data_IF_598852744716
#
_entry.id   IF_598852744716
#
_cell.length_a   1.000
_cell.length_b   1.000
_cell.length_c   1.000
_cell.angle_alpha   90.00
_cell.angle_beta   90.00
_cell.angle_gamma   90.00
#
_symmetry.space_group_name_H-M   'P 1'
#
loop_
_entity.id
_entity.type
_entity.pdbx_description
1 polymer ?
#
# COMPACT_ATOMS: atom_id res chain seq x y z
N UNK A 1 35.40 20.19 -15.19
CA UNK A 1 35.41 19.90 -13.97
C UNK A 1 36.17 18.35 -13.55
N UNK A 2 36.90 18.74 -12.12
CA UNK A 2 37.29 17.63 -11.81
C UNK A 2 35.92 16.54 -10.99
N UNK A 3 36.54 15.19 -11.89
CA UNK A 3 35.51 14.07 -10.63
C UNK A 3 35.69 13.95 -9.72
N UNK A 4 34.17 13.75 -8.84
CA UNK A 4 34.52 13.53 -7.36
C UNK A 4 34.60 12.00 -7.16
N UNK A 5 35.50 12.23 -5.63
CA UNK A 5 35.84 11.38 -5.53
C UNK A 5 34.93 10.38 -4.61
N UNK A 6 34.63 9.04 -4.55
CA UNK A 6 33.28 8.59 -3.84
C UNK A 6 33.93 7.73 -2.83
N UNK A 7 34.00 7.98 -1.81
CA UNK A 7 34.43 7.84 -0.34
C UNK A 7 34.08 6.46 0.01
N UNK A 8 32.38 6.47 -0.37
CA UNK A 8 31.48 5.21 0.02
C UNK A 8 31.46 4.41 -0.82
N UNK A 9 32.05 4.28 -1.75
CA UNK A 9 32.68 2.98 -2.67
C UNK A 9 34.09 2.51 -1.78
N UNK A 10 35.17 3.12 -0.96
CA UNK A 10 36.22 2.77 -0.27
C UNK A 10 35.37 2.18 0.92
N UNK A 11 34.36 2.69 1.50
CA UNK A 11 34.30 2.31 3.00
C UNK A 11 32.96 2.98 2.87
N UNK A 12 31.45 1.97 2.69
CA UNK A 12 30.26 2.46 2.86
C UNK A 12 30.20 2.44 4.47
N UNK A 13 30.55 2.92 5.61
CA UNK A 13 30.66 2.85 6.51
C UNK A 13 30.94 4.31 7.13
N UNK A 14 31.95 4.75 6.45
CA UNK A 14 32.27 6.29 6.37
C UNK A 14 30.82 7.50 6.21
N UNK A 15 30.84 8.01 7.37
CA UNK A 15 29.89 8.90 7.49
C UNK A 15 30.38 10.60 7.34
N UNK A 16 31.61 10.46 7.45
CA UNK A 16 31.70 11.95 7.49
C UNK A 16 33.09 12.88 6.28
N UNK A 17 32.96 13.15 5.46
CA UNK A 17 34.57 14.35 4.97
C UNK A 17 34.62 15.48 5.21
N UNK A 18 35.93 15.87 4.93
CA UNK A 18 36.27 17.35 4.38
C UNK A 18 36.20 17.28 2.73
N UNK A 19 35.57 18.56 2.40
CA UNK A 19 35.91 17.87 1.06
C UNK A 19 36.11 20.19 0.53
N UNK A 20 36.63 20.00 -0.81
CA UNK A 20 36.21 21.02 -1.26
C UNK A 20 35.24 21.65 -2.17
N UNK A 21 34.66 22.76 -1.96
CA UNK A 21 33.20 22.84 -3.34
C UNK A 21 33.91 23.28 -4.37
N UNK A 22 33.48 22.27 -5.54
CA UNK A 22 33.96 22.61 -6.78
C UNK A 22 33.19 23.22 -7.67
N UNK A 23 31.55 23.46 -7.38
CA UNK A 23 30.56 24.59 -8.01
C UNK A 23 29.89 24.44 -7.03
N UNK A 24 28.95 25.62 -7.59
CA UNK A 24 27.97 25.76 -6.85
C UNK A 24 26.41 26.42 -7.31
N UNK A 25 25.18 25.90 -8.20
CA UNK A 25 24.46 26.66 -8.84
C UNK A 25 22.98 26.51 -7.82
N UNK A 26 22.40 27.72 -8.08
CA UNK A 26 20.82 28.35 -7.49
C UNK A 26 20.06 27.39 -8.45
N UNK A 27 18.92 26.62 -7.60
CA UNK A 27 18.01 26.19 -7.93
C UNK A 27 16.62 27.20 -7.84
N UNK A 28 16.40 28.38 -8.77
CA UNK A 28 15.26 28.92 -8.40
C UNK A 28 14.20 28.66 -8.01
N UNK A 29 13.68 27.18 -8.57
CA UNK A 29 12.30 26.18 -8.13
C UNK A 29 12.03 26.30 -6.78
N UNK A 30 13.62 25.66 -6.17
CA UNK A 30 13.23 25.18 -4.74
C UNK A 30 13.75 26.38 -3.96
N UNK A 31 14.16 27.82 -4.05
CA UNK A 31 15.01 28.36 -3.75
C UNK A 31 16.38 27.98 -2.43
N UNK A 32 16.49 26.72 -3.11
CA UNK A 32 18.15 25.91 -2.32
C UNK A 32 19.04 26.28 -3.87
N UNK A 33 19.91 25.36 -3.94
CA UNK A 33 20.96 24.78 -4.49
C UNK A 33 21.40 23.55 -5.36
N UNK A 34 22.94 23.00 -5.88
CA UNK A 34 23.20 22.49 -5.98
C UNK A 34 24.64 22.74 -5.69
N UNK A 35 25.11 21.65 -5.60
CA UNK A 35 27.20 21.31 -4.85
C UNK A 35 27.37 20.49 -4.75
N UNK A 36 28.54 21.05 -5.74
CA UNK A 36 29.22 19.82 -6.26
C UNK A 36 30.67 20.17 -5.58
N UNK A 37 31.64 18.77 -5.47
CA UNK A 37 32.39 18.60 -4.03
C UNK A 37 33.89 17.75 -4.73
N UNK A 38 34.69 17.55 -4.57
CA UNK A 38 36.03 17.22 -5.21
C UNK A 38 35.95 15.98 -4.35
N UNK A 39 35.21 15.47 -3.11
CA UNK A 39 34.93 13.84 -2.70
C UNK A 39 34.23 14.21 -2.15
N UNK A 40 33.18 12.86 -1.77
CA UNK A 40 32.30 12.91 -0.88
C UNK A 40 31.68 11.31 -0.16
N UNK A 41 30.69 11.48 0.91
CA UNK A 41 30.45 10.56 1.71
C UNK A 41 28.97 10.03 1.47
N UNK A 42 28.45 11.08 0.43
CA UNK A 42 26.88 11.19 0.24
C UNK A 42 27.04 10.12 -0.92
N UNK A 43 26.04 8.99 -1.18
CA UNK A 43 25.81 7.83 -1.88
C UNK A 43 24.83 8.95 -2.76
N UNK A 44 24.99 8.49 -3.94
CA UNK A 44 23.83 9.36 -5.11
C UNK A 44 22.72 8.22 -5.69
N UNK A 45 21.65 8.64 -5.64
CA UNK A 45 20.67 7.43 -6.38
C UNK A 45 21.01 6.97 -7.59
N UNK A 46 20.96 5.32 -7.37
CA UNK A 46 21.63 4.95 -8.50
C UNK A 46 21.19 3.15 -8.07
N UNK A 47 21.05 2.52 -9.04
CA UNK A 47 20.62 0.85 -9.15
C UNK A 47 19.76 0.72 -8.19
N UNK A 48 18.50 1.51 -7.86
CA UNK A 48 16.79 1.28 -7.04
C UNK A 48 17.57 1.88 -5.89
N UNK A 49 18.32 2.15 -5.47
CA UNK A 49 18.27 2.19 -4.04
C UNK A 49 18.73 4.11 -3.94
N UNK A 50 17.65 4.86 -3.42
CA UNK A 50 17.77 6.31 -2.91
C UNK A 50 19.30 6.89 -2.40
N UNK A 51 19.08 8.02 -2.95
CA UNK A 51 20.28 9.03 -2.48
C UNK A 51 20.76 8.65 -0.95
N UNK A 52 21.57 9.30 -0.10
CA UNK A 52 21.79 9.56 0.81
C UNK A 52 21.47 11.14 1.11
N UNK A 53 21.29 11.40 2.49
CA UNK A 53 20.67 12.83 3.16
C UNK A 53 21.75 13.01 4.23
N UNK A 54 21.55 14.34 4.53
CA UNK A 54 22.61 15.18 5.36
C UNK A 54 23.09 16.25 5.74
N UNK A 55 24.09 16.44 6.00
CA UNK A 55 24.10 18.04 6.29
C UNK A 55 26.03 18.44 5.89
N UNK A 56 26.30 19.42 5.04
CA UNK A 56 27.35 20.42 4.59
C UNK A 56 27.46 21.80 5.50
N UNK A 57 28.45 21.18 6.32
CA UNK A 57 28.69 22.57 7.24
C UNK A 57 29.80 23.48 6.50
N UNK A 58 29.59 25.18 6.48
CA UNK A 58 31.00 26.00 5.77
C UNK A 58 31.20 26.15 6.68
N UNK A 59 32.66 27.12 7.00
CA UNK A 59 33.47 27.49 7.76
C UNK A 59 33.09 28.63 8.72
N UNK A 60 32.22 28.77 8.18
CA UNK A 60 31.32 29.96 8.79
C UNK A 60 29.96 29.88 9.59
N UNK A 61 30.44 28.40 9.53
CA UNK A 61 28.89 27.75 10.66
C UNK A 61 27.61 27.54 10.26
N UNK A 62 27.66 28.22 8.40
CA UNK A 62 26.31 28.26 7.87
C UNK A 62 26.66 26.04 8.13
N UNK A 63 24.84 25.84 8.17
CA UNK A 63 24.55 24.25 7.89
C UNK A 63 23.67 23.81 6.65
N UNK A 64 23.94 23.43 5.69
CA UNK A 64 23.55 23.13 4.68
C UNK A 64 22.13 21.89 4.75
N UNK A 65 21.23 21.23 4.32
CA UNK A 65 20.36 20.39 4.19
C UNK A 65 20.86 19.49 3.38
N UNK A 66 21.50 18.30 3.13
CA UNK A 66 21.67 17.29 1.69
C UNK A 66 20.41 16.89 1.45
N UNK A 67 19.50 17.38 0.48
CA UNK A 67 17.73 16.24 0.15
C UNK A 67 17.85 15.27 -0.54
N UNK A 68 19.13 15.73 -1.56
CA UNK A 68 19.09 14.38 -2.48
C UNK A 68 20.51 14.51 -3.04
N UNK A 69 20.87 13.59 -3.91
CA UNK A 69 22.15 13.70 -4.78
C UNK A 69 22.11 12.45 -6.11
N UNK A 70 22.52 13.42 -6.93
CA UNK A 70 22.87 12.92 -8.13
C UNK A 70 24.23 12.91 -8.95
N UNK A 71 24.59 11.71 -9.74
CA UNK A 71 25.77 12.04 -10.83
C UNK A 71 25.64 12.37 -12.19
N UNK A 72 26.17 13.14 -12.32
CA UNK A 72 26.25 13.63 -13.72
C UNK A 72 28.02 13.71 -14.06
N UNK A 73 28.07 12.94 -15.38
CA UNK A 73 29.55 13.34 -16.07
C UNK A 73 30.22 12.86 -14.48
N UNK A 74 30.74 12.03 -14.20
CA UNK A 74 31.47 11.89 -12.87
C UNK A 74 31.38 12.53 -11.75
N UNK A 75 30.97 13.65 -11.55
CA UNK A 75 30.76 14.75 -10.54
C UNK A 75 29.55 14.62 -9.64
N UNK A 76 29.58 14.65 -8.61
CA UNK A 76 28.47 14.40 -7.63
C UNK A 76 27.69 15.64 -6.81
N UNK A 77 26.50 15.94 -7.37
CA UNK A 77 25.88 17.16 -7.24
C UNK A 77 24.93 16.92 -6.31
N UNK A 78 24.77 17.87 -4.92
CA UNK A 78 24.47 17.72 -3.63
C UNK A 78 23.00 18.89 -3.89
N UNK A 79 21.46 18.27 -3.34
CA UNK A 79 20.47 19.23 -3.47
C UNK A 79 20.77 19.50 -2.41
N UNK A 80 20.61 21.17 -1.94
CA UNK A 80 20.78 21.44 -0.85
C UNK A 80 19.56 22.51 -0.45
N UNK A 81 18.77 22.85 0.59
CA UNK A 81 17.80 23.48 0.96
C UNK A 81 18.00 25.05 0.88
N UNK A 82 19.19 25.41 1.01
CA UNK A 82 19.55 26.74 1.39
C UNK A 82 20.79 27.18 0.41
N UNK A 83 21.55 27.79 -0.41
CA UNK A 83 22.32 28.25 -0.81
C UNK A 83 23.07 29.22 -0.38
N UNK A 84 23.51 30.06 0.48
CA UNK A 84 24.44 31.13 0.94
C UNK A 84 25.62 31.75 0.09
N UNK A 85 25.42 32.63 0.53
CA UNK A 85 26.80 33.21 -0.57
C UNK A 85 28.49 32.94 -0.12
N UNK A 86 28.34 32.27 1.01
CA UNK A 86 30.04 31.82 1.26
C UNK A 86 29.65 30.27 0.88
N UNK A 87 29.01 29.81 0.20
CA UNK A 87 29.24 28.48 -0.34
C UNK A 87 29.72 28.45 -2.09
N UNK A 88 31.14 28.78 -2.13
CA UNK A 88 31.48 28.82 -3.61
C UNK A 88 32.85 28.21 -3.85
N UNK A 89 33.34 27.85 -5.06
CA UNK A 89 34.14 27.36 -5.16
C UNK A 89 35.19 27.68 -4.48
N UNK A 90 36.12 26.42 -3.89
CA UNK A 90 37.03 26.66 -3.02
C UNK A 90 36.96 26.46 -1.82
N UNK A 91 35.65 26.92 -1.15
CA UNK A 91 35.22 26.77 0.12
C UNK A 91 35.39 25.83 0.62
N UNK A 92 36.19 25.24 1.76
CA UNK A 92 36.33 23.79 2.58
C UNK A 92 34.94 23.84 2.96
N UNK A 93 34.50 22.48 3.09
CA UNK A 93 33.05 22.13 3.45
C UNK A 93 33.11 20.75 4.38
N UNK A 94 32.99 20.48 5.22
CA UNK A 94 32.44 19.09 6.17
C UNK A 94 31.16 18.71 6.04
N UNK A 95 31.25 17.29 5.46
CA UNK A 95 29.69 16.77 4.77
C UNK A 95 29.75 15.78 6.06
N UNK A 96 28.02 15.60 6.62
CA UNK A 96 27.92 14.18 7.18
C UNK A 96 26.46 13.51 7.00
N UNK A 97 26.65 12.51 6.55
CA UNK A 97 25.42 11.71 6.44
C UNK A 97 24.64 11.44 7.36
N UNK A 98 22.61 11.36 6.96
CA UNK A 98 22.27 10.68 7.94
C UNK A 98 22.39 9.43 8.11
N UNK A 99 23.14 9.20 9.41
CA UNK A 99 23.49 7.27 9.39
C UNK A 99 22.73 6.29 9.57
N UNK A 100 21.34 6.91 10.06
CA UNK A 100 20.30 5.69 9.83
C UNK A 100 19.78 5.57 9.02
N UNK A 101 19.51 6.65 7.97
CA UNK A 101 18.90 6.53 6.69
C UNK A 101 19.90 5.98 5.88
N UNK A 102 20.98 5.82 6.10
CA UNK A 102 21.93 5.03 5.01
C UNK A 102 21.80 3.63 5.40
N UNK A 103 22.14 3.44 6.86
CA UNK A 103 21.99 2.10 7.17
C UNK A 103 20.67 1.10 7.10
N UNK A 104 20.04 1.67 7.03
CA UNK A 104 18.12 1.27 6.93
C UNK A 104 18.63 0.64 5.01
N UNK A 105 18.72 1.89 3.69
CA UNK A 105 19.23 1.21 2.47
C UNK A 105 20.16 0.16 2.84
N UNK A 106 21.37 0.17 3.32
CA UNK A 106 22.25 -0.84 3.49
C UNK A 106 21.91 -2.28 3.54
N UNK A 107 21.01 -2.17 4.97
CA UNK A 107 19.86 -3.34 5.43
C UNK A 107 18.76 -4.15 4.19
N UNK A 108 17.92 -2.73 3.55
CA UNK A 108 17.12 -3.17 2.26
C UNK A 108 17.92 -4.04 1.30
N UNK A 109 18.92 -3.28 0.75
CA UNK A 109 19.56 -3.44 -0.33
C UNK A 109 20.43 -4.90 -0.44
N UNK A 110 21.34 -5.44 1.03
CA UNK A 110 22.11 -6.75 1.00
C UNK A 110 20.90 -7.46 1.25
N UNK A 111 20.15 -6.99 1.81
CA UNK A 111 18.78 -8.04 2.29
C UNK A 111 17.82 -8.69 0.81
N UNK A 112 17.99 -7.57 -0.20
CA UNK A 112 17.63 -8.22 -1.17
C UNK A 112 18.20 -9.21 -2.31
N UNK A 113 19.69 -8.35 -2.18
CA UNK A 113 20.60 -9.53 -2.81
C UNK A 113 20.39 -10.66 -2.28
N UNK A 114 20.48 -10.97 -0.99
CA UNK A 114 20.68 -12.09 -0.57
C UNK A 114 18.92 -12.91 -0.61
N UNK A 115 18.37 -12.30 -0.62
CA UNK A 115 16.28 -12.75 -1.10
C UNK A 115 17.04 -13.25 -2.42
N UNK A 116 17.34 -12.25 -3.43
CA UNK A 116 17.18 -12.49 -4.31
C UNK A 116 18.08 -13.38 -5.40
N UNK A 117 19.23 -13.99 -4.48
CA UNK A 117 20.20 -14.79 -4.56
C UNK A 117 19.56 -16.19 -4.27
N UNK A 118 19.01 -16.34 -3.02
CA UNK A 118 18.61 -17.70 -2.95
C UNK A 118 16.94 -18.33 -3.97
N UNK A 119 16.38 -17.28 -4.26
CA UNK A 119 15.10 -17.03 -5.20
C UNK A 119 15.69 -17.98 -6.77
N UNK A 120 17.05 -17.16 -6.81
CA UNK A 120 17.65 -17.79 -8.27
C UNK A 120 18.26 -18.94 -8.10
N UNK A 121 18.52 -19.32 -6.69
CA UNK A 121 19.51 -20.52 -6.39
C UNK A 121 18.24 -22.07 -6.80
N UNK A 122 17.00 -21.41 -5.86
CA UNK A 122 15.91 -22.16 -5.53
C UNK A 122 15.02 -22.86 -6.78
N UNK A 123 14.53 -21.65 -7.38
CA UNK A 123 13.75 -21.38 -8.42
C UNK A 123 14.46 -21.17 -9.99
N UNK A 124 15.26 -20.73 -9.91
CA UNK A 124 15.91 -20.06 -11.27
C UNK A 124 15.41 -18.97 -11.51
N UNK A 125 14.94 -17.74 -10.39
CA UNK A 125 14.31 -16.49 -10.94
C UNK A 125 15.15 -15.67 -10.60
N UNK A 126 15.04 -14.84 -11.91
CA UNK A 126 15.70 -13.57 -12.06
C UNK A 126 14.97 -12.34 -11.48
N UNK A 127 15.93 -11.53 -10.87
CA UNK A 127 15.67 -10.23 -10.06
C UNK A 127 15.08 -9.92 -11.57
N UNK A 128 13.94 -8.77 -12.46
CA UNK A 128 13.95 -7.64 -13.26
C UNK A 128 13.30 -6.97 -12.96
N UNK A 129 13.34 -6.66 -11.71
CA UNK A 129 12.90 -5.03 -11.04
C UNK A 129 13.02 -5.03 -9.83
N UNK A 130 13.90 -3.75 -9.11
CA UNK A 130 14.18 -3.22 -8.16
C UNK A 130 14.40 -1.72 -7.43
N UNK A 131 13.21 -1.87 -6.52
CA UNK A 131 13.25 -0.24 -6.12
C UNK A 131 12.83 -0.47 -4.34
N UNK A 132 14.00 0.43 -3.56
CA UNK A 132 13.67 1.18 -2.32
C UNK A 132 13.04 1.89 -2.10
N UNK A 133 11.18 1.44 -1.32
CA UNK A 133 10.88 2.60 -1.55
C UNK A 133 10.79 3.44 0.16
N UNK A 134 10.26 4.09 0.37
CA UNK A 134 10.08 4.03 1.48
C UNK A 134 9.71 3.51 2.72
N UNK A 135 8.50 2.63 2.26
CA UNK A 135 7.74 1.63 3.18
C UNK A 135 8.52 0.14 2.97
N UNK A 136 8.87 -0.64 1.89
CA UNK A 136 9.29 -1.59 1.44
C UNK A 136 10.23 -1.44 0.11
N UNK A 137 11.38 -2.58 -0.12
CA UNK A 137 11.78 -3.04 -0.90
C UNK A 137 10.42 -3.80 -2.06
N UNK A 138 10.90 -2.99 -3.48
CA UNK A 138 9.98 -3.81 -4.29
C UNK A 138 11.00 -4.47 -5.38
N UNK A 139 10.71 -6.04 -5.37
CA UNK A 139 11.18 -6.82 -5.89
C UNK A 139 10.27 -8.03 -7.22
N UNK A 140 10.52 -7.68 -8.39
CA UNK A 140 10.29 -8.44 -9.41
C UNK A 140 10.76 -9.87 -9.78
N UNK A 141 10.23 -11.08 -9.92
CA UNK A 141 10.95 -11.93 -10.23
C UNK A 141 10.31 -12.23 -11.71
N UNK A 142 11.18 -12.98 -12.28
CA UNK A 142 11.40 -13.51 -13.68
C UNK A 142 9.56 -15.07 -13.88
N UNK A 143 9.85 -15.37 -12.91
CA UNK A 143 8.97 -16.84 -12.57
C UNK A 143 7.60 -16.95 -11.48
N UNK A 144 6.94 -17.36 -11.86
CA UNK A 144 5.99 -17.85 -10.95
C UNK A 144 6.18 -18.56 -9.38
N UNK A 145 6.45 -18.50 -8.26
CA UNK A 145 6.79 -18.75 -7.35
C UNK A 145 5.83 -18.86 -5.80
N UNK A 146 5.26 -19.84 -6.00
CA UNK A 146 4.13 -20.57 -4.59
C UNK A 146 4.29 -19.63 -3.31
N UNK A 147 3.10 -19.49 -2.55
CA UNK A 147 3.96 -19.05 -1.29
C UNK A 147 4.61 -19.80 -0.55
N UNK A 148 4.29 -21.23 -0.96
CA UNK A 148 5.00 -22.13 -0.14
C UNK A 148 6.33 -22.14 -0.41
N UNK A 149 6.50 -21.81 -1.84
CA UNK A 149 8.37 -21.51 -1.94
C UNK A 149 8.92 -20.18 -1.95
N UNK A 150 7.65 -19.26 -1.49
CA UNK A 150 8.24 -17.98 -0.77
C UNK A 150 8.51 -17.73 0.80
N UNK A 151 7.88 -18.71 1.53
CA UNK A 151 8.04 -19.25 2.81
C UNK A 151 9.29 -19.61 3.04
N UNK A 152 9.65 -20.86 1.73
CA UNK A 152 11.04 -21.71 2.07
C UNK A 152 12.24 -20.67 1.55
N UNK A 153 12.58 -19.63 0.53
CA UNK A 153 13.07 -18.83 0.13
C UNK A 153 13.22 -18.16 1.16
N UNK A 154 12.47 -17.22 2.03
CA UNK A 154 12.67 -16.22 2.90
C UNK A 154 13.15 -16.96 4.41
N UNK A 155 12.76 -18.19 4.85
CA UNK A 155 13.76 -18.85 5.64
C UNK A 155 14.82 -19.18 5.54
N UNK A 156 15.42 -19.63 4.11
CA UNK A 156 16.32 -19.80 3.34
C UNK A 156 17.44 -18.51 3.56
N UNK A 157 16.79 -17.30 3.27
CA UNK A 157 17.33 -16.37 3.09
C UNK A 157 17.93 -15.54 4.76
N UNK A 158 16.87 -15.87 5.72
CA UNK A 158 17.30 -15.40 6.78
C UNK A 158 18.21 -15.97 7.60
N UNK A 159 18.89 -17.79 7.10
CA UNK A 159 19.68 -18.69 7.79
C UNK A 159 21.60 -17.85 6.95
N UNK A 160 20.74 -17.69 5.79
CA UNK A 160 22.42 -16.55 5.52
C UNK A 160 22.26 -15.58 6.35
N UNK A 161 21.49 -14.57 6.91
CA UNK A 161 21.64 -13.22 7.68
C UNK A 161 22.34 -14.03 9.17
N UNK A 162 21.47 -15.66 9.76
CA UNK A 162 22.02 -15.63 11.30
C UNK A 162 23.24 -16.36 11.11
N UNK A 163 23.74 -16.60 10.05
CA UNK A 163 25.03 -17.10 9.77
C UNK A 163 26.58 -16.29 9.77
N UNK A 164 26.02 -14.74 9.93
CA UNK A 164 26.44 -13.48 9.68
C UNK A 164 27.73 -13.62 9.07
N UNK A 165 27.71 -14.07 7.89
CA UNK A 165 28.79 -14.15 6.90
C UNK A 165 29.44 -12.50 6.45
N UNK A 166 30.91 -12.31 6.02
CA UNK A 166 31.26 -11.19 5.46
C UNK A 166 30.27 -11.18 4.09
N UNK A 167 30.09 -10.01 3.53
CA UNK A 167 30.08 -9.12 2.55
C UNK A 167 31.26 -8.57 1.61
N UNK A 168 31.30 -8.91 0.67
CA UNK A 168 32.91 -8.84 0.12
C UNK A 168 32.44 -8.25 -0.90
N UNK A 169 33.40 -6.92 -1.09
CA UNK A 169 33.09 -6.11 -2.70
C UNK A 169 35.03 -6.29 -3.12
N UNK A 170 34.72 -6.48 -4.58
CA UNK A 170 35.74 -6.77 -5.41
C UNK A 170 35.71 -6.02 -6.69
N UNK A 171 37.05 -5.50 -7.45
CA UNK A 171 36.84 -4.97 -8.62
C UNK A 171 37.75 -5.58 -9.33
N UNK A 172 37.30 -7.18 -9.88
CA UNK A 172 37.96 -8.04 -11.05
C UNK A 172 38.42 -7.59 -12.03
N UNK A 173 39.61 -7.91 -12.40
CA UNK A 173 40.26 -7.85 -13.88
C UNK A 173 39.49 -8.60 -15.14
N UNK A 174 39.57 -7.90 -16.41
CA UNK A 174 38.99 -8.74 -17.45
C UNK A 174 38.83 -9.68 -17.58
N UNK A 175 39.90 -10.48 -17.06
CA UNK A 175 40.15 -11.87 -16.80
C UNK A 175 39.76 -12.60 -15.83
N UNK A 176 39.64 -12.02 -14.63
CA UNK A 176 39.25 -12.58 -13.60
C UNK A 176 37.55 -12.77 -13.86
N UNK A 177 36.67 -11.62 -14.14
CA UNK A 177 35.50 -11.21 -14.12
C UNK A 177 35.09 -12.23 -15.60
N UNK A 178 35.56 -12.64 -16.56
CA UNK A 178 35.78 -13.65 -17.67
C UNK A 178 35.60 -14.98 -16.86
N UNK A 179 35.87 -15.11 -15.79
CA UNK A 179 36.24 -16.36 -15.48
C UNK A 179 35.07 -16.56 -13.97
N UNK A 180 34.36 -15.30 -13.44
CA UNK A 180 33.81 -15.65 -12.20
C UNK A 180 32.05 -15.57 -13.19
N UNK A 181 31.22 -16.30 -12.29
CA UNK A 181 30.05 -16.93 -12.81
C UNK A 181 29.29 -15.83 -11.74
N UNK A 182 28.35 -14.81 -12.46
CA UNK A 182 27.82 -13.42 -11.08
C UNK A 182 26.48 -13.26 -12.14
N UNK A 183 25.52 -12.69 -11.29
CA UNK A 183 24.11 -11.79 -11.75
C UNK A 183 24.57 -10.18 -12.15
N UNK A 184 24.10 -10.42 -13.25
CA UNK A 184 23.78 -8.57 -13.86
C UNK A 184 22.79 -8.50 -14.18
N UNK A 185 22.00 -7.06 -13.93
CA UNK A 185 20.87 -6.67 -14.54
C UNK A 185 20.84 -5.76 -15.55
N UNK A 186 22.25 -5.01 -15.73
CA UNK A 186 22.92 -4.43 -17.35
C UNK A 186 23.94 -5.02 -17.91
N UNK A 187 24.36 -4.93 -18.99
CA UNK A 187 26.03 -4.91 -19.47
C UNK A 187 26.55 -3.62 -19.10
N UNK A 188 27.57 -3.98 -18.18
CA UNK A 188 28.57 -2.82 -17.57
C UNK A 188 29.69 -2.44 -18.29
N UNK A 189 30.03 -1.41 -18.92
CA UNK A 189 31.16 -0.99 -19.78
C UNK A 189 31.84 -0.35 -18.68
N UNK A 190 33.24 -0.69 -18.85
CA UNK A 190 34.54 -0.82 -17.77
C UNK A 190 34.59 -1.13 -16.87
N UNK A 191 35.06 -0.43 -15.48
CA UNK A 191 34.89 -1.67 -14.46
C UNK A 191 33.91 -1.83 -13.33
N UNK A 192 33.81 -3.39 -13.41
CA UNK A 192 32.61 -4.02 -12.43
C UNK A 192 33.07 -3.94 -11.28
N UNK A 193 32.46 -3.38 -10.09
CA UNK A 193 32.13 -3.85 -8.98
C UNK A 193 31.49 -5.32 -9.19
N UNK A 194 31.86 -6.13 -8.22
CA UNK A 194 31.35 -7.33 -7.31
C UNK A 194 30.98 -7.33 -6.16
N UNK A 195 29.42 -7.23 -5.85
CA UNK A 195 29.35 -7.88 -4.65
C UNK A 195 29.01 -9.50 -4.83
N UNK A 196 29.78 -10.08 -3.69
CA UNK A 196 29.70 -11.34 -2.85
C UNK A 196 29.33 -11.85 -1.54
N UNK A 197 28.11 -12.29 -1.29
CA UNK A 197 27.40 -13.07 -0.55
C UNK A 197 27.66 -14.44 -0.16
N UNK A 198 28.57 -14.71 0.91
CA UNK A 198 28.91 -16.44 0.49
C UNK A 198 27.57 -17.39 0.92
N UNK A 199 27.50 -18.36 0.13
CA UNK A 199 26.29 -18.63 -0.07
C UNK A 199 25.12 -17.96 -0.31
N UNK A 200 25.01 -17.00 -0.50
CA UNK A 200 23.42 -16.25 -1.01
C UNK A 200 23.65 -15.72 -2.65
N UNK A 201 24.78 -14.86 -3.02
CA UNK A 201 24.50 -14.30 -4.04
C UNK A 201 26.24 -13.93 -4.52
N UNK A 202 26.44 -13.88 -5.95
CA UNK A 202 27.53 -13.00 -6.52
C UNK A 202 26.75 -12.07 -7.28
N UNK A 203 26.87 -10.63 -7.29
CA UNK A 203 26.30 -9.63 -8.12
C UNK A 203 27.04 -8.73 -8.51
N UNK A 204 26.82 -7.76 -10.02
CA UNK A 204 27.30 -6.76 -10.09
C UNK A 204 26.68 -5.70 -9.56
N UNK A 205 27.56 -4.85 -8.35
CA UNK A 205 26.33 -3.28 -7.88
C UNK A 205 27.42 -2.33 -7.45
N UNK A 206 26.43 -1.70 -7.61
CA UNK A 206 27.49 -0.49 -7.51
C UNK A 206 26.63 0.28 -5.97
N UNK A 207 26.09 -0.31 -4.96
CA UNK A 207 25.02 0.18 -3.82
C UNK A 207 25.91 -0.14 -2.69
N UNK A 208 25.49 0.50 -1.52
CA UNK A 208 25.93 0.87 -0.33
C UNK A 208 25.72 -0.68 0.31
N UNK A 209 26.25 -1.59 0.56
CA UNK A 209 26.05 -2.96 1.40
C UNK A 209 26.38 -2.84 3.28
N UNK A 210 25.87 -3.68 3.93
CA UNK A 210 26.35 -3.75 5.25
C UNK A 210 27.63 -4.93 5.36
N UNK A 211 28.44 -4.67 6.24
CA UNK A 211 29.43 -5.16 6.43
C UNK A 211 29.40 -7.05 6.48
N UNK A 212 28.70 -7.33 7.20
CA UNK A 212 28.17 -8.72 7.35
C UNK A 212 26.93 -9.20 6.75
N UNK A 213 26.21 -10.21 6.86
CA UNK A 213 24.86 -10.45 6.47
C UNK A 213 23.78 -10.99 7.90
N UNK A 214 24.57 -10.68 9.29
CA UNK A 214 23.98 -10.49 10.59
C UNK A 214 23.27 -8.90 10.79
N UNK A 215 24.28 -8.02 9.85
CA UNK A 215 23.81 -6.59 10.35
C UNK A 215 22.53 -6.21 9.22
N UNK A 216 22.08 -6.88 8.60
CA UNK A 216 20.63 -6.61 7.88
C UNK A 216 19.52 -7.12 9.14
N UNK A 217 19.63 -8.04 9.65
CA UNK A 217 18.63 -8.31 10.96
C UNK A 217 17.78 -9.20 10.59
N UNK A 218 17.01 -8.78 10.11
CA UNK A 218 15.78 -10.47 9.42
C UNK A 218 15.35 -9.96 8.34
N UNK A 219 15.20 -10.10 7.54
CA UNK A 219 14.22 -10.45 6.02
C UNK A 219 12.89 -10.76 5.78
N UNK A 220 12.03 -9.94 6.07
CA UNK A 220 10.77 -10.63 5.52
C UNK A 220 9.97 -10.14 3.98
N UNK A 221 9.25 -11.45 3.88
CA UNK A 221 8.41 -10.87 2.59
C UNK A 221 6.86 -10.43 2.98
N UNK A 222 6.81 -9.29 3.08
CA UNK A 222 4.64 -8.57 3.13
C UNK A 222 3.82 -9.10 2.59
N UNK A 223 4.00 -8.78 1.27
CA UNK A 223 3.30 -9.28 0.48
C UNK A 223 3.42 -10.16 -1.04
N UNK A 224 3.13 -10.52 -1.21
CA UNK A 224 3.22 -11.03 -3.54
C UNK A 224 2.24 -11.23 -4.05
N UNK A 225 2.16 -10.51 -5.59
CA UNK A 225 1.16 -10.47 -6.47
C UNK A 225 1.88 -10.73 -7.41
N UNK A 226 0.91 -11.63 -8.58
CA UNK A 226 1.28 -12.00 -9.45
C UNK A 226 1.35 -10.98 -10.29
N UNK A 227 2.55 -10.74 -11.39
CA UNK A 227 3.53 -9.50 -12.52
C UNK A 227 3.67 -10.15 -13.53
N UNK A 228 3.43 -9.98 -14.24
CA UNK A 228 4.01 -10.20 -15.67
C UNK A 228 4.92 -11.68 -15.74
N UNK A 229 3.79 -12.71 -15.65
CA UNK A 229 4.48 -13.62 -15.92
C UNK A 229 5.09 -14.44 -14.64
N UNK A 230 5.77 -13.39 -13.73
CA UNK A 230 6.45 -13.80 -12.56
C UNK A 230 5.52 -13.20 -10.74
N UNK A 231 5.99 -13.14 -10.10
CA UNK A 231 6.35 -12.44 -8.75
C UNK A 231 6.79 -11.17 -8.52
N UNK A 232 6.05 -9.99 -7.95
CA UNK A 232 5.95 -9.06 -7.57
C UNK A 232 6.42 -9.42 -6.05
N UNK A 233 6.92 -8.84 -5.24
CA UNK A 233 7.31 -8.77 -4.03
C UNK A 233 7.50 -7.69 -3.14
N UNK A 234 6.80 -7.30 -1.97
CA UNK A 234 7.34 -6.10 -1.06
C UNK A 234 7.66 -6.89 0.41
N UNK A 235 8.84 -6.17 0.56
CA UNK A 235 10.05 -6.97 1.35
C UNK A 235 10.63 -5.59 2.58
N UNK A 236 10.94 -6.32 3.57
CA UNK A 236 11.69 -5.50 4.50
C UNK A 236 12.38 -6.25 5.79
N UNK A 237 13.60 -5.21 5.33
CA UNK A 237 14.56 -5.61 6.48
C UNK A 237 14.74 -5.12 8.09
N UNK A 238 15.76 -5.62 8.59
CA UNK A 238 16.06 -5.11 9.96
C UNK A 238 14.82 -4.05 10.43
N UNK A 239 15.08 -2.85 10.78
CA UNK A 239 14.30 -2.16 11.86
C UNK A 239 12.94 -2.14 11.54
N UNK A 240 12.71 -2.20 9.94
CA UNK A 240 11.29 -2.06 9.00
C UNK A 240 10.59 -3.69 9.22
N UNK A 241 11.68 -4.65 9.08
CA UNK A 241 10.57 -5.87 9.67
C UNK A 241 10.35 -6.12 10.98
N UNK A 242 10.68 -5.37 11.92
CA UNK A 242 10.21 -5.19 13.08
C UNK A 242 9.17 -4.26 13.79
N UNK A 243 9.50 -3.23 12.84
CA UNK A 243 8.34 -2.37 12.78
C UNK A 243 7.26 -2.73 11.89
N UNK A 244 7.17 -4.22 11.10
CA UNK A 244 6.42 -4.42 10.28
C UNK A 244 5.72 -5.65 11.27
N UNK A 245 6.29 -5.99 11.86
CA UNK A 245 5.81 -7.70 13.22
C UNK A 245 4.95 -6.56 14.23
N UNK A 246 5.93 -5.21 14.86
CA UNK A 246 4.84 -4.70 16.01
C UNK A 246 3.76 -4.69 15.54
N UNK A 247 2.95 -3.96 14.15
CA UNK A 247 2.26 -3.07 13.80
C UNK A 247 1.31 -4.24 13.72
N UNK A 248 1.52 -5.28 12.91
CA UNK A 248 0.46 -6.56 12.75
C UNK A 248 0.54 -7.08 13.97
N UNK A 249 1.07 -7.05 15.12
CA UNK A 249 0.86 -7.43 16.55
C UNK A 249 -0.51 -6.72 16.98
N UNK A 250 0.14 -5.05 16.90
CA UNK A 250 -0.79 -4.14 17.65
C UNK A 250 -2.22 -4.53 16.72
N UNK A 251 -2.31 -4.87 15.49
CA UNK A 251 -3.75 -4.62 14.97
C UNK A 251 -4.49 -6.19 14.89
N UNK A 252 -3.75 -7.08 15.80
CA UNK A 252 -4.08 -8.78 16.16
C UNK A 252 -4.79 -7.87 17.64
N UNK A 253 -4.03 -7.12 18.67
CA UNK A 253 -4.66 -6.93 19.67
C UNK A 253 -5.68 -6.20 19.76
N UNK A 254 -5.85 -4.93 18.89
CA UNK A 254 -7.19 -4.30 18.63
C UNK A 254 -8.12 -5.32 18.22
N UNK A 255 -8.07 -5.94 17.33
CA UNK A 255 -9.00 -7.16 17.56
C UNK A 255 -9.59 -7.99 18.18
N UNK A 256 -8.25 -8.39 19.15
CA UNK A 256 -8.43 -9.30 20.29
C UNK A 256 -10.11 -8.43 20.89
N UNK A 257 -9.41 -7.45 21.53
CA UNK A 257 -9.97 -6.18 22.40
C UNK A 257 -11.60 -6.17 22.32
N UNK A 258 -11.59 -5.96 20.49
CA UNK A 258 -13.35 -5.76 19.74
C UNK A 258 -13.63 -7.04 20.36
N UNK A 259 -13.33 -7.91 20.37
CA UNK A 259 -13.98 -9.63 20.08
C UNK A 259 -13.69 -10.12 21.27
N UNK A 260 -12.82 -9.88 22.08
CA UNK A 260 -12.89 -10.43 23.65
C UNK A 260 -12.09 -12.03 23.91
N UNK A 261 -11.21 -11.70 22.57
CA UNK A 261 -10.68 -12.92 22.45
C UNK A 261 -9.01 -12.85 22.50
N UNK A 262 -8.43 -14.13 22.72
CA UNK A 262 -6.84 -14.19 23.32
C UNK A 262 -6.58 -14.19 21.82
N UNK A 263 -5.01 -13.66 21.80
CA UNK A 263 -4.29 -13.44 20.41
C UNK A 263 -4.31 -14.60 19.40
N UNK A 264 -4.31 -15.84 20.13
CA UNK A 264 -4.11 -16.98 19.56
C UNK A 264 -5.50 -17.91 18.56
N UNK A 265 -6.83 -16.85 19.49
CA UNK A 265 -7.75 -17.15 18.98
C UNK A 265 -8.81 -15.82 18.28
N UNK A 266 -8.00 -14.98 18.06
CA UNK A 266 -8.90 -13.61 17.03
C UNK A 266 -9.10 -14.23 15.70
N UNK A 267 -9.03 -15.40 15.11
CA UNK A 267 -9.41 -15.56 13.63
C UNK A 267 -10.16 -16.63 14.24
N UNK A 268 -10.36 -17.41 14.79
CA UNK A 268 -11.62 -18.16 15.25
C UNK A 268 -13.03 -17.43 15.59
N UNK A 269 -12.63 -16.39 16.78
CA UNK A 269 -13.85 -14.90 17.39
C UNK A 269 -14.13 -14.29 15.77
N UNK A 270 -13.00 -13.87 15.04
CA UNK A 270 -14.00 -13.32 13.94
C UNK A 270 -14.90 -14.36 12.64
N UNK A 271 -14.67 -15.93 13.20
CA UNK A 271 -15.74 -16.60 12.17
C UNK A 271 -16.57 -16.82 13.02
N UNK A 272 -16.57 -16.86 14.04
CA UNK A 272 -17.88 -16.84 15.15
C UNK A 272 -18.77 -15.64 14.98
N UNK A 273 -18.11 -14.32 15.31
CA UNK A 273 -19.11 -13.41 14.63
C UNK A 273 -19.82 -13.10 13.16
N UNK A 274 -19.11 -13.52 12.31
CA UNK A 274 -19.25 -13.87 10.57
C UNK A 274 -20.28 -15.26 10.70
N UNK A 275 -20.61 -15.82 11.54
CA UNK A 275 -21.03 -17.39 11.34
C UNK A 275 -22.32 -16.81 11.90
N UNK A 276 -21.88 -15.89 13.70
CA UNK A 276 -23.90 -15.67 14.41
C UNK A 276 -24.05 -14.32 13.22
N UNK A 277 -23.93 -13.29 12.70
CA UNK A 277 -23.85 -12.48 11.87
C UNK A 277 -25.08 -12.85 10.56
N UNK A 278 -24.68 -14.13 10.03
CA UNK A 278 -24.93 -14.37 8.75
C UNK A 278 -26.04 -15.88 9.38
N UNK A 279 -26.11 -16.38 10.27
CA UNK A 279 -27.51 -16.93 10.62
C UNK A 279 -28.57 -15.56 11.78
N UNK A 280 -28.00 -14.66 12.30
CA UNK A 280 -29.06 -13.50 12.51
C UNK A 280 -29.94 -12.77 11.17
N UNK A 281 -28.82 -13.13 10.29
CA UNK A 281 -29.63 -12.37 8.73
C UNK A 281 -30.92 -13.47 7.77
N UNK A 282 -30.34 -14.85 8.46
CA UNK A 282 -31.22 -15.37 8.12
C UNK A 282 -32.54 -15.35 8.75
N UNK A 283 -32.56 -15.51 9.66
CA UNK A 283 -33.24 -15.44 10.76
C UNK A 283 -34.69 -14.43 10.54
N UNK A 284 -33.73 -12.82 10.36
CA UNK A 284 -34.37 -11.97 10.45
C UNK A 284 -34.95 -11.88 8.81
N UNK A 285 -34.97 -11.98 7.55
CA UNK A 285 -35.28 -12.56 6.87
C UNK A 285 -36.34 -13.40 6.72
N UNK A 286 -36.38 -14.47 7.85
CA UNK A 286 -37.65 -15.48 8.18
C UNK A 286 -38.77 -14.84 8.96
N UNK A 287 -38.55 -13.81 9.99
CA UNK A 287 -39.50 -13.20 10.15
C UNK A 287 -40.40 -11.93 9.46
N UNK A 288 -39.14 -11.13 8.80
CA UNK A 288 -39.84 -10.79 7.60
C UNK A 288 -40.86 -10.74 7.11
N UNK A 289 -40.23 -11.98 6.81
CA UNK A 289 -41.20 -13.24 5.51
C UNK A 289 -42.79 -13.48 5.73
N UNK A 290 -42.59 -13.86 7.17
CA UNK A 290 -43.92 -14.19 8.19
C UNK A 290 -44.81 -12.82 8.33
N UNK A 291 -44.24 -12.06 9.27
CA UNK A 291 -44.49 -10.51 8.98
C UNK A 291 -45.59 -9.96 7.41
N UNK A 292 -44.86 -10.07 6.57
CA UNK A 292 -44.94 -9.68 5.22
C UNK A 292 -46.72 -10.47 4.86
N UNK A 293 -46.40 -11.86 5.14
CA UNK A 293 -47.45 -12.85 4.71
C UNK A 293 -48.93 -12.68 5.52
N UNK A 294 -48.49 -12.12 7.10
CA UNK A 294 -49.94 -11.84 7.70
C UNK A 294 -50.03 -10.37 7.09
N UNK A 295 -49.37 -9.19 7.22
CA UNK A 295 -49.45 -7.77 6.64
C UNK A 295 -50.33 -8.24 5.14
N UNK A 296 -50.17 -9.23 4.18
CA UNK A 296 -51.18 -9.20 3.17
C UNK A 296 -51.97 -9.52 3.16
N UNK A 297 -52.23 -10.53 4.09
CA UNK A 297 -53.77 -11.26 4.59
C UNK A 297 -54.69 -10.38 5.35
N UNK A 298 -53.95 -8.81 5.52
CA UNK A 298 -54.77 -8.04 6.02
C UNK A 298 -55.56 -6.92 4.91
N UNK A 299 -55.02 -7.30 3.48
CA UNK A 299 -55.55 -7.15 2.37
C UNK A 299 -56.93 -7.01 1.71
N UNK A 300 -57.61 -6.84 1.64
CA UNK A 300 -58.52 -6.13 0.80
C UNK A 300 -58.24 -6.65 -0.99
N UNK A 301 -59.13 -7.95 -1.51
CA UNK A 301 -58.91 -7.80 -2.68
C UNK A 301 -59.43 -6.36 -3.62
N UNK A 302 -58.55 -5.88 -4.70
CA UNK A 302 -59.18 -4.79 -5.06
C UNK A 302 -58.63 -3.82 -4.84
N UNK A 303 -58.80 -3.67 -3.92
CA UNK A 303 -57.83 -1.96 -2.66
C UNK A 303 -56.93 -2.19 -2.79
N UNK A 304 -56.22 -0.79 -2.15
CA UNK A 304 -55.36 -0.03 -1.79
C UNK A 304 -54.58 -0.64 -0.31
N UNK A 305 -53.38 -1.61 -0.72
CA UNK A 305 -52.60 -2.00 0.23
C UNK A 305 -51.23 -1.11 0.44
N UNK A 306 -51.59 -0.48 1.66
CA UNK A 306 -50.20 0.67 2.31
C UNK A 306 -50.14 0.14 3.73
N UNK A 307 -48.92 0.16 3.76
CA UNK A 307 -48.12 -0.61 5.12
C UNK A 307 -47.11 0.09 5.58
N UNK A 308 -46.65 0.64 6.76
CA UNK A 308 -45.80 1.28 7.17
C UNK A 308 -45.31 0.03 8.25
N UNK A 309 -43.84 0.06 8.13
CA UNK A 309 -43.25 -1.21 8.79
C UNK A 309 -42.06 -0.58 8.88
N UNK A 310 -41.35 -0.57 10.24
CA UNK A 310 -39.67 0.54 10.85
C UNK A 310 -39.51 -0.36 10.42
N UNK A 311 -37.75 0.01 10.22
CA UNK A 311 -36.53 -0.75 9.73
C UNK A 311 -36.34 -2.01 8.78
N UNK A 312 -37.15 -1.59 7.96
CA UNK A 312 -36.88 -2.09 6.52
C UNK A 312 -36.03 -1.46 6.10
N UNK A 313 -35.05 -2.29 5.51
CA UNK A 313 -34.00 -1.94 4.04
C UNK A 313 -34.39 -1.88 2.93
N UNK A 314 -33.81 -1.46 1.92
CA UNK A 314 -34.52 -0.83 0.47
C UNK A 314 -34.72 -2.77 -0.13
N UNK A 315 -34.00 -3.81 0.49
CA UNK A 315 -34.70 -5.03 -0.33
C UNK A 315 -36.08 -5.85 0.47
N UNK A 316 -35.76 -5.25 2.19
CA UNK A 316 -37.28 -5.82 2.78
C UNK A 316 -38.52 -4.84 2.21
N UNK A 317 -38.70 -3.35 2.03
CA UNK A 317 -39.23 -2.43 0.96
C UNK A 317 -39.36 -2.88 -0.17
N UNK A 318 -38.85 -4.00 -1.08
CA UNK A 318 -38.99 -4.16 -2.40
C UNK A 318 -40.07 -5.40 -1.83
N UNK A 319 -39.93 -6.15 -0.96
CA UNK A 319 -40.16 -7.70 -0.80
C UNK A 319 -41.86 -7.55 -0.25
N UNK A 320 -41.85 -6.52 0.53
CA UNK A 320 -42.87 -6.08 1.01
C UNK A 320 -44.03 -5.53 0.32
N UNK A 321 -43.50 -4.87 -0.83
CA UNK A 321 -44.58 -4.16 -1.36
C UNK A 321 -44.98 -5.59 -2.85
N UNK A 322 -43.71 -6.09 -3.47
CA UNK A 322 -44.13 -7.58 -3.70
C UNK A 322 -45.08 -8.42 -3.29
N UNK A 323 -44.79 -8.80 -2.00
CA UNK A 323 -46.14 -9.50 -1.19
C UNK A 323 -47.55 -9.05 -1.65
N UNK A 324 -47.41 -7.66 -1.04
CA UNK A 324 -48.79 -7.30 -1.43
C UNK A 324 -49.44 -7.47 -2.57
N UNK A 325 -48.74 -7.12 -3.42
CA UNK A 325 -49.48 -7.17 -5.12
C UNK A 325 -49.50 -8.86 -5.16
N UNK A 326 -49.48 -9.66 -4.46
CA UNK A 326 -50.25 -11.20 -5.18
C UNK A 326 -51.41 -10.98 -3.94
N UNK A 327 -51.59 -10.15 -3.26
CA UNK A 327 -52.91 -10.28 -2.46
C UNK A 327 -54.13 -9.51 -2.75
N UNK A 328 -54.00 -8.30 -3.45
CA UNK A 328 -54.93 -7.16 -3.91
C UNK A 328 -54.28 -6.75 -5.61
N UNK A 329 -55.01 -6.24 -6.04
CA UNK A 329 -54.83 -5.35 -8.01
C UNK A 329 -55.02 -4.23 -7.50
N UNK A 330 -54.99 -3.68 -6.16
CA UNK A 330 -55.12 -1.90 -5.81
C UNK A 330 -53.89 -1.76 -5.90
N UNK A 331 -53.63 -0.24 -5.54
CA UNK A 331 -52.10 0.18 -5.39
C UNK A 331 -51.51 0.00 -3.69
N UNK A 332 -50.51 -0.96 -3.90
CA UNK A 332 -49.89 -1.13 -2.68
C UNK A 332 -48.20 -0.47 -2.76
N UNK A 333 -48.12 -0.36 -1.38
CA UNK A 333 -47.14 0.60 -0.70
C UNK A 333 -46.25 -0.17 0.53
N UNK A 334 -45.32 -0.19 0.51
CA UNK A 334 -43.97 -0.25 1.92
C UNK A 334 -43.72 1.17 2.01
N UNK A 335 -44.30 1.04 3.26
CA UNK A 335 -43.36 2.53 3.92
C UNK A 335 -42.26 2.05 4.98
N UNK A 336 -40.92 2.99 5.42
CA UNK A 336 -40.01 3.02 6.71
C UNK A 336 -39.63 3.99 7.01
N UNK A 337 -39.67 4.80 8.11
CA UNK A 337 -39.59 6.05 9.09
C UNK A 337 -38.00 5.63 8.81
N UNK A 338 -36.96 6.73 8.27
CA UNK A 338 -35.55 6.95 8.52
C UNK A 338 -35.62 8.60 9.20
N UNK A 339 -34.39 8.19 9.44
CA UNK A 339 -33.91 9.49 10.31
C UNK A 339 -33.70 10.70 9.03
N UNK A 340 -34.05 10.85 7.69
CA UNK A 340 -34.46 11.66 6.83
C UNK A 340 -35.84 12.10 6.08
N UNK A 341 -36.31 11.45 6.70
CA UNK A 341 -37.92 10.91 6.63
C UNK A 341 -38.36 9.52 6.11
N UNK A 342 -38.71 9.48 5.23
CA UNK A 342 -39.44 7.93 4.41
C UNK A 342 -38.81 7.38 3.43
N UNK A 343 -38.44 5.94 3.73
CA UNK A 343 -38.33 5.21 2.74
C UNK A 343 -39.38 4.74 1.76
N UNK A 344 -39.62 4.17 1.16
CA UNK A 344 -41.17 4.01 0.10
C UNK A 344 -40.45 3.23 -0.99
N UNK A 345 -41.77 1.75 -0.89
CA UNK A 345 -41.60 1.01 -2.29
C UNK A 345 -43.01 0.89 -2.74
N UNK A 346 -43.50 1.17 -4.14
CA UNK A 346 -44.76 1.17 -4.32
C UNK A 346 -44.91 0.45 -5.54
N UNK A 347 -45.67 -0.48 -5.52
CA UNK A 347 -46.23 -1.52 -6.81
C UNK A 347 -47.54 -1.80 -7.02
N UNK A 348 -47.96 -2.04 -8.06
CA UNK A 348 -49.19 -2.34 -8.68
C UNK A 348 -49.03 -3.43 -9.66
N UNK A 349 -49.70 -4.86 -9.91
CA UNK A 349 -49.65 -6.01 -10.45
C UNK A 349 -49.67 -5.80 -12.24
N UNK A 350 -51.00 -4.77 -12.79
CA UNK A 350 -51.11 -4.83 -13.97
C UNK A 350 -51.06 -3.08 -14.06
N UNK A 351 -50.25 -2.60 -13.48
CA UNK A 351 -50.15 -0.93 -13.30
C UNK A 351 -48.84 -0.11 -13.45
N UNK A 352 -48.86 1.14 -13.85
CA UNK A 352 -47.59 1.64 -13.98
C UNK A 352 -47.70 3.01 -13.05
N UNK A 353 -46.85 2.21 -12.47
CA UNK A 353 -46.72 3.53 -10.48
C UNK A 353 -45.36 4.73 -10.89
N UNK A 354 -45.21 4.72 -12.24
CA UNK A 354 -44.01 5.55 -12.26
C UNK A 354 -44.25 6.80 -12.45
N UNK A 355 -45.44 6.84 -12.83
CA UNK A 355 -45.99 8.48 -12.67
C UNK A 355 -46.44 8.87 -11.33
N UNK A 356 -46.72 8.13 -10.50
CA UNK A 356 -47.27 8.35 -9.13
C UNK A 356 -45.76 8.47 -8.62
N UNK A 357 -44.70 7.44 -8.62
CA UNK A 357 -43.50 7.94 -7.89
C UNK A 357 -42.65 9.23 -8.65
N UNK A 358 -43.44 9.55 -9.61
CA UNK A 358 -42.62 10.80 -10.37
C UNK A 358 -43.42 11.89 -8.90
N UNK A 359 -44.90 11.94 -9.38
CA UNK A 359 -45.53 13.18 -8.46
C UNK A 359 -45.16 12.93 -7.06
N UNK A 360 -45.09 11.82 -6.41
CA UNK A 360 -44.83 11.32 -4.80
C UNK A 360 -43.04 12.46 -4.34
N UNK A 361 -42.06 12.01 -5.22
CA UNK A 361 -40.94 12.74 -5.52
C UNK A 361 -41.02 14.20 -5.44
N UNK A 362 -42.10 14.62 -6.36
CA UNK A 362 -41.98 16.42 -6.47
C UNK A 362 -42.47 16.71 -5.43
N UNK A 363 -43.63 16.48 -4.81
CA UNK A 363 -44.71 17.29 -3.35
C UNK A 363 -43.89 16.73 -2.52
N UNK A 364 -43.08 15.55 -2.39
CA UNK A 364 -42.63 15.72 -1.04
C UNK A 364 -40.77 15.73 -0.48
N UNK A 365 -40.18 16.31 -1.95
CA UNK A 365 -39.14 16.61 -1.84
C UNK A 365 -38.16 14.91 -1.96
N UNK A 366 -38.90 14.26 -2.80
CA UNK A 366 -38.03 12.98 -2.92
C UNK A 366 -36.96 12.22 -3.92
N UNK A 367 -36.41 11.32 -4.10
CA UNK A 367 -36.06 10.94 -4.74
C UNK A 367 -36.24 9.23 -5.04
N UNK A 368 -35.83 8.67 -6.37
CA UNK A 368 -36.46 7.22 -6.47
C UNK A 368 -36.99 6.83 -8.19
N UNK A 369 -37.04 6.12 -8.61
CA UNK A 369 -37.86 5.31 -9.53
C UNK A 369 -37.93 4.23 -9.91
N UNK A 370 -38.04 2.94 -10.98
CA UNK A 370 -38.12 2.14 -11.44
C UNK A 370 -38.72 1.68 -12.58
N UNK A 371 -39.08 0.43 -12.75
CA UNK A 371 -40.21 -0.56 -13.82
C UNK A 371 -41.31 0.56 -13.41
N UNK A 372 -42.47 0.20 -14.39
CA UNK A 372 -44.22 0.57 -14.70
C UNK A 372 -44.79 -0.30 -13.53
N UNK A 373 -43.99 -1.52 -13.11
CA UNK A 373 -45.28 -2.37 -12.20
C UNK A 373 -44.79 -2.01 -10.72
N UNK A 374 -43.37 -1.50 -10.41
CA UNK A 374 -42.77 -0.67 -8.98
C UNK A 374 -41.76 0.47 -8.96
N UNK A 375 -41.60 1.10 -8.30
CA UNK A 375 -40.81 1.93 -7.82
C UNK A 375 -40.46 2.34 -6.30
N UNK A 376 -39.57 2.59 -6.51
CA UNK A 376 -38.88 2.86 -4.86
C UNK A 376 -38.00 3.84 -4.79
N UNK A 377 -38.02 4.52 -3.50
CA UNK A 377 -37.02 5.54 -3.49
C UNK A 377 -37.15 6.13 -1.98
N UNK A 378 -37.08 7.45 -1.55
CA UNK A 378 -37.28 7.92 -0.19
C UNK A 378 -37.34 9.43 -0.72
N UNK A 379 -38.36 9.95 0.70
CA UNK A 379 -38.68 11.38 0.05
C UNK A 379 -38.52 12.07 2.24
N UNK A 380 -38.46 13.26 1.96
CA UNK A 380 -38.09 14.30 3.05
C UNK A 380 -39.61 13.90 4.30
N UNK A 381 -40.62 13.64 3.99
CA UNK A 381 -42.35 13.76 4.33
C UNK A 381 -42.16 12.73 5.67
N UNK A 382 -42.96 12.58 6.40
CA UNK A 382 -43.53 11.24 7.53
C UNK A 382 -43.71 10.10 6.64
N UNK A 383 -43.97 9.20 7.29
CA UNK A 383 -44.46 8.03 6.73
C UNK A 383 -46.19 8.53 6.38
N UNK A 384 -46.68 9.17 7.12
CA UNK A 384 -48.28 9.00 7.42
C UNK A 384 -48.49 10.67 6.07
N UNK A 385 -47.66 11.65 5.76
CA UNK A 385 -47.85 12.35 4.83
C UNK A 385 -47.91 11.33 3.47
N UNK A 386 -46.60 10.33 3.78
CA UNK A 386 -46.31 9.60 2.05
C UNK A 386 -47.74 8.60 1.84
N UNK A 387 -48.05 8.22 3.31
CA UNK A 387 -49.22 7.80 2.78
C UNK A 387 -50.86 8.35 2.65
N UNK A 388 -51.11 9.69 3.12
CA UNK A 388 -52.02 10.96 3.00
C UNK A 388 -51.74 10.86 1.48
N UNK A 389 -50.51 11.23 0.86
CA UNK A 389 -50.21 11.64 -0.54
C UNK A 389 -50.90 10.22 -1.66
N UNK A 390 -50.52 9.04 -1.38
CA UNK A 390 -50.79 8.08 -2.22
C UNK A 390 -52.33 7.86 -2.11
N UNK A 391 -52.96 7.58 -1.18
CA UNK A 391 -54.39 8.05 -0.83
C UNK A 391 -54.94 9.24 -1.71
N UNK A 392 -54.54 9.88 -2.13
CA UNK A 392 -55.45 11.24 -2.59
C UNK A 392 -55.06 11.61 -4.09
N UNK A 393 -53.89 10.81 -4.42
CA UNK A 393 -53.52 11.01 -6.07
C UNK A 393 -53.91 9.66 -6.66
N UNK A 394 -55.27 9.39 -6.72
CA UNK A 394 -56.02 8.07 -8.04
C UNK A 394 -56.41 8.63 -9.35
#
# INVERSE_FOLDING_TARGET
MQRTEKYFEQDAFRTQCESIILAAEPDEKTGGGRIALDGTVFYPEGGGQPADRGTLTLPDGATLNVTDVHERDGILWHSVDALPESAVPGTAVSGCIDWEWRFDKMQQHTGEHILSGILHQMFGAENVGFHIGSEAVRMDTSVPISAEGLRAAELAANRIVWQDVPVLVSYPTREELAALVYRSKKEIEGQVRIVTIPGADVCACCGTHTRTTGQVGQIKILASENYKGGVRLSVVCGARALEAAQAMRARQADIGALLSAKADQTAVAVHRVYDEYTALKFTHFGVCSQLFDALAQLANPGEDAIRTVPGLDPDGLHRLAVRLTEATTGLCAALTPTEKGTGYCIAQADGDVRALAKALNAALNGRGGGKPGICQGSCAAAPEQVEEFLRKTK
#
